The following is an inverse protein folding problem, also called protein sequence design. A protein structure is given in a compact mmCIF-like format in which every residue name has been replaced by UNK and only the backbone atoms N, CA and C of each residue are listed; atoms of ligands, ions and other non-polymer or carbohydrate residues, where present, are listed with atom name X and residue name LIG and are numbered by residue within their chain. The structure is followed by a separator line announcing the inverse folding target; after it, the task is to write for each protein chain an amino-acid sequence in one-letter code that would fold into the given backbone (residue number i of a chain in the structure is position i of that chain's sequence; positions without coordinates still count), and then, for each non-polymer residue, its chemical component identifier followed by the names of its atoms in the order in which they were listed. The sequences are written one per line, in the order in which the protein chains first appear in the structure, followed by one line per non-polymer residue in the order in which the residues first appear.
data_IF_212605432679
#
_entry.id   IF_212605432679
#
_cell.length_a   1.000
_cell.length_b   1.000
_cell.length_c   1.000
_cell.angle_alpha   90.00
_cell.angle_beta   90.00
_cell.angle_gamma   90.00
#
_symmetry.space_group_name_H-M   'P 1'
#
loop_
_entity.id
_entity.type
_entity.pdbx_description
1 polymer ?
#
# COMPACT_ATOMS: atom_id res chain seq x y z
N UNK A 1 -10.15 11.39 13.95
CA UNK A 1 -10.72 12.99 13.92
C UNK A 1 -11.64 12.83 15.16
N UNK A 2 -11.87 13.73 16.27
CA UNK A 2 -12.89 14.27 17.02
C UNK A 2 -13.71 14.87 16.12
N UNK A 3 -15.51 13.77 16.62
CA UNK A 3 -16.24 14.07 16.09
C UNK A 3 -16.90 13.21 14.90
N UNK A 4 -15.82 12.47 13.78
CA UNK A 4 -15.68 11.72 12.82
C UNK A 4 -16.13 10.54 13.42
N UNK A 5 -17.44 9.78 12.15
CA UNK A 5 -17.30 8.30 12.31
C UNK A 5 -16.26 7.34 12.88
N UNK A 6 -16.41 6.63 13.41
CA UNK A 6 -15.39 5.57 13.93
C UNK A 6 -15.05 4.44 12.49
N UNK A 7 -14.45 3.94 11.73
CA UNK A 7 -14.14 2.76 10.93
C UNK A 7 -13.54 1.70 11.40
N UNK A 8 -14.02 0.24 11.15
CA UNK A 8 -13.14 -0.55 11.54
C UNK A 8 -11.72 -0.37 10.47
N UNK A 9 -11.26 -1.74 11.31
CA UNK A 9 -9.45 -1.44 10.43
C UNK A 9 -9.83 -2.32 9.37
N UNK A 10 -8.32 -1.83 7.65
CA UNK A 10 -8.59 -2.30 7.01
C UNK A 10 -8.41 -4.06 6.84
N UNK A 11 -8.48 -4.86 7.61
CA UNK A 11 -8.33 -6.16 7.96
C UNK A 11 -10.18 -6.52 8.09
N UNK A 12 -11.08 -6.22 8.61
CA UNK A 12 -12.01 -5.99 8.67
C UNK A 12 -12.76 -5.58 7.02
N UNK A 13 -12.27 -4.86 6.95
CA UNK A 13 -12.89 -4.23 5.47
C UNK A 13 -12.40 -4.73 4.50
N UNK A 14 -11.37 -5.65 4.57
CA UNK A 14 -11.05 -6.66 3.79
C UNK A 14 -11.63 -8.22 3.14
N UNK A 15 -12.60 -7.97 4.36
CA UNK A 15 -13.53 -9.09 4.18
C UNK A 15 -14.71 -8.99 3.96
N UNK A 16 -15.19 -7.52 3.40
CA UNK A 16 -16.37 -6.93 2.54
C UNK A 16 -16.00 -7.80 1.69
N UNK A 17 -17.20 -8.47 1.11
CA UNK A 17 -17.25 -9.61 -0.36
C UNK A 17 -17.49 -7.73 -2.33
N UNK A 18 -18.50 -7.07 -1.87
CA UNK A 18 -18.69 -6.09 -2.16
C UNK A 18 -17.90 -4.58 -2.11
N UNK A 19 -16.85 -4.46 -3.53
CA UNK A 19 -15.93 -3.39 -3.44
C UNK A 19 -16.78 -1.77 -3.92
N UNK A 20 -17.74 -1.88 -3.94
CA UNK A 20 -18.80 -0.95 -3.81
C UNK A 20 -18.46 -0.24 -2.72
N UNK A 21 -18.90 -0.81 -1.51
CA UNK A 21 -18.82 -0.03 -0.25
C UNK A 21 -17.41 0.41 0.58
N UNK A 22 -16.33 -0.60 -0.53
CA UNK A 22 -15.04 0.42 -0.13
C UNK A 22 -14.80 1.68 -0.92
N UNK A 23 -15.38 2.10 -1.89
CA UNK A 23 -15.38 2.77 -2.56
C UNK A 23 -16.53 4.05 -2.22
N UNK A 24 -17.46 3.52 -1.70
CA UNK A 24 -18.30 4.73 -0.75
C UNK A 24 -17.51 4.96 0.37
N UNK A 25 -16.84 4.07 1.23
CA UNK A 25 -16.01 4.40 2.29
C UNK A 25 -14.90 5.24 1.64
N UNK A 26 -14.17 5.14 0.86
CA UNK A 26 -12.75 5.98 0.70
C UNK A 26 -13.55 7.28 -0.29
N UNK A 27 -14.39 7.73 -0.46
CA UNK A 27 -15.99 9.49 -0.68
C UNK A 27 -15.75 9.71 -0.05
N UNK A 28 -16.31 8.59 1.57
CA UNK A 28 -16.55 9.42 2.69
C UNK A 28 -15.37 9.58 3.45
N UNK A 29 -14.21 9.76 3.57
CA UNK A 29 -13.33 10.19 3.67
C UNK A 29 -12.75 11.27 3.12
N UNK A 30 -13.04 11.06 1.74
CA UNK A 30 -12.69 12.25 1.13
C UNK A 30 -13.12 13.51 1.21
N UNK A 31 -14.57 13.04 1.82
CA UNK A 31 -15.27 14.46 2.13
C UNK A 31 -14.87 15.02 3.63
N UNK A 32 -14.49 14.17 4.70
CA UNK A 32 -13.77 14.60 5.62
C UNK A 32 -12.47 15.27 5.61
N UNK A 33 -12.03 14.79 4.45
CA UNK A 33 -11.21 15.08 4.19
C UNK A 33 -10.42 17.06 3.77
N UNK A 34 -11.62 16.97 2.55
CA UNK A 34 -11.88 18.17 2.08
C UNK A 34 -12.50 19.13 3.46
N UNK A 35 -13.51 18.88 4.01
CA UNK A 35 -13.46 19.37 4.94
C UNK A 35 -12.68 20.09 5.87
N UNK A 36 -11.42 19.68 5.95
CA UNK A 36 -10.22 19.88 7.04
C UNK A 36 -8.95 20.80 6.30
N UNK A 37 -9.62 20.95 4.63
CA UNK A 37 -8.16 21.36 3.99
C UNK A 37 -7.79 20.57 3.56
N UNK A 38 -7.29 19.33 3.73
CA UNK A 38 -6.42 18.38 3.74
C UNK A 38 -6.46 17.76 2.15
N UNK A 39 -5.69 17.86 1.27
CA UNK A 39 -5.76 16.97 -0.04
C UNK A 39 -5.07 16.12 -0.74
N UNK A 40 -4.11 15.42 0.28
CA UNK A 40 -3.39 14.32 0.45
C UNK A 40 -3.69 12.99 1.09
N UNK A 41 -4.38 12.27 0.90
CA UNK A 41 -4.17 11.25 2.07
C UNK A 41 -3.00 10.01 1.77
N UNK A 42 -2.20 9.55 2.51
CA UNK A 42 -1.13 8.50 2.65
C UNK A 42 -2.10 7.25 2.86
N UNK A 43 -2.58 6.61 2.22
CA UNK A 43 -3.54 5.66 1.68
C UNK A 43 -4.07 5.09 0.51
N UNK A 44 -4.29 4.05 0.35
CA UNK A 44 -4.37 3.09 1.08
C UNK A 44 -2.98 2.25 1.33
N UNK A 45 -3.20 1.59 2.47
CA UNK A 45 -1.86 0.82 2.45
C UNK A 45 -2.13 -0.90 1.65
N UNK A 46 -1.46 -0.99 0.88
CA UNK A 46 -1.31 -1.82 -0.33
C UNK A 46 -0.70 -3.45 0.12
N UNK A 47 0.16 -3.31 1.18
CA UNK A 47 0.74 -4.40 1.51
C UNK A 47 -0.22 -5.32 1.83
N UNK A 48 0.39 -6.66 1.30
CA UNK A 48 0.26 -8.29 1.41
C UNK A 48 0.36 -8.81 2.29
N UNK A 49 -0.65 -8.81 3.66
CA UNK A 49 -0.14 -9.26 5.27
C UNK A 49 -0.07 -11.07 4.51
N UNK A 50 1.41 -11.07 4.49
CA UNK A 50 1.50 -12.95 4.27
C UNK A 50 2.35 -13.26 5.56
N UNK A 51 2.85 -12.33 6.35
CA UNK A 51 3.18 -12.81 7.66
C UNK A 51 2.12 -12.66 8.87
N UNK A 52 1.58 -13.56 9.70
CA UNK A 52 0.79 -13.20 10.70
C UNK A 52 1.28 -12.22 11.65
N UNK A 53 2.57 -12.34 12.27
CA UNK A 53 3.53 -11.64 13.11
C UNK A 53 4.33 -10.53 12.64
N UNK A 54 3.55 -9.93 11.53
CA UNK A 54 3.85 -8.44 10.96
C UNK A 54 3.62 -7.57 12.48
N UNK A 55 5.01 -6.94 12.55
CA UNK A 55 3.88 -5.88 13.96
C UNK A 55 4.03 -4.34 13.65
N UNK A 56 4.25 -4.44 12.37
CA UNK A 56 3.84 -3.00 11.41
C UNK A 56 2.29 -2.85 10.78
N UNK A 57 2.35 -4.10 10.07
CA UNK A 57 1.11 -3.81 8.92
C UNK A 57 0.24 -4.71 9.44
N UNK A 58 -0.23 -5.44 9.75
CA UNK A 58 -0.55 -6.38 10.70
C UNK A 58 -2.82 -5.90 10.21
N UNK A 59 -3.70 -5.53 11.15
CA UNK A 59 -4.57 -5.12 11.20
C UNK A 59 -4.82 -3.62 9.89
N UNK A 60 -3.80 -3.08 9.07
CA UNK A 60 -3.37 -1.99 8.31
C UNK A 60 -3.37 -2.56 7.00
N UNK A 61 -3.27 -3.84 7.00
CA UNK A 61 -3.87 -4.47 5.35
C UNK A 61 -5.45 -4.80 5.43
N UNK A 62 -5.35 -5.17 4.25
CA UNK A 62 -7.01 -5.60 3.71
C UNK A 62 -6.43 -6.80 3.46
N UNK A 63 -5.78 -7.72 3.86
CA UNK A 63 -6.06 -8.72 3.97
C UNK A 63 -4.38 -9.98 3.19
N UNK A 64 -4.22 -11.27 3.52
CA UNK A 64 -2.87 -11.48 2.52
C UNK A 64 -3.47 -12.65 1.67
N UNK A 65 -4.54 -12.24 0.74
CA UNK A 65 -4.66 -12.49 -0.68
C UNK A 65 -4.05 -11.50 -1.56
N UNK A 66 -2.98 -11.45 -2.47
CA UNK A 66 -2.83 -10.54 -3.25
C UNK A 66 -3.60 -9.91 -4.21
N UNK A 67 -4.94 -10.34 -4.63
CA UNK A 67 -5.74 -10.34 -5.71
C UNK A 67 -6.97 -9.36 -4.99
N UNK A 68 -7.48 -9.89 -3.65
CA UNK A 68 -8.58 -9.14 -3.02
C UNK A 68 -7.51 -8.02 -2.35
N UNK A 69 -6.63 -7.73 -1.41
CA UNK A 69 -6.05 -6.58 -1.15
C UNK A 69 -5.35 -5.70 -2.75
N UNK A 70 -5.28 -5.73 -3.98
CA UNK A 70 -5.24 -5.07 -5.17
C UNK A 70 -6.62 -4.65 -5.41
N UNK A 71 -7.84 -5.29 -5.65
CA UNK A 71 -8.86 -5.06 -5.58
C UNK A 71 -9.23 -3.74 -4.64
N UNK A 72 -9.66 -4.10 -3.36
CA UNK A 72 -9.41 -3.14 -2.06
C UNK A 72 -8.90 -1.79 -2.22
N UNK A 73 -7.21 -1.94 -3.01
CA UNK A 73 -6.73 -0.82 -2.75
C UNK A 73 -7.32 0.00 -3.86
N UNK A 74 -7.93 -0.22 -5.22
CA UNK A 74 -8.51 0.27 -6.44
C UNK A 74 -10.06 0.81 -6.05
N UNK A 75 -10.65 -0.02 -5.17
CA UNK A 75 -11.95 0.55 -5.14
C UNK A 75 -11.74 1.42 -3.41
N UNK A 76 -10.98 1.89 -2.67
CA UNK A 76 -10.50 2.56 -1.83
C UNK A 76 -9.90 3.88 -3.02
N UNK A 77 -8.77 4.07 -3.50
CA UNK A 77 -8.30 4.80 -4.34
C UNK A 77 -9.14 5.61 -5.40
N UNK A 78 -9.87 5.00 -5.75
CA UNK A 78 -11.45 4.97 -6.61
C UNK A 78 -11.86 6.29 -5.73
N UNK A 79 -12.28 6.01 -4.91
CA UNK A 79 -13.49 6.56 -3.62
C UNK A 79 -12.43 8.08 -3.06
N UNK A 80 -11.37 7.99 -2.78
CA UNK A 80 -11.06 9.17 -2.99
C UNK A 80 -10.84 10.05 -3.69
N UNK A 81 -9.84 10.00 -4.85
CA UNK A 81 -9.82 10.55 -6.00
C UNK A 81 -10.87 11.09 -6.61
N UNK A 82 -12.40 10.27 -7.26
CA UNK A 82 -13.08 10.87 -7.34
C UNK A 82 -13.96 11.93 -6.38
N UNK A 83 -13.61 11.56 -5.27
CA UNK A 83 -13.86 12.60 -3.73
C UNK A 83 -12.78 13.80 -4.29
N UNK A 84 -11.90 14.26 -4.84
CA UNK A 84 -10.82 15.20 -5.40
C UNK A 84 -9.69 15.18 -4.13
N UNK A 85 -9.54 14.09 -3.31
CA UNK A 85 -8.18 13.61 -2.54
C UNK A 85 -7.32 12.94 -3.53
N UNK A 86 -6.08 13.37 -3.05
CA UNK A 86 -5.06 12.36 -4.12
C UNK A 86 -4.55 11.28 -3.12
N UNK A 87 -4.30 9.31 -3.86
CA UNK A 87 -4.65 9.09 -3.10
C UNK A 87 -2.73 8.72 -3.09
N UNK A 88 -2.35 7.85 -1.90
CA UNK A 88 -1.05 7.60 -2.03
C UNK A 88 -0.38 6.09 -1.41
N UNK A 89 -0.69 4.93 -2.19
CA UNK A 89 -0.54 3.57 -1.81
C UNK A 89 0.66 3.33 -1.37
N UNK A 90 1.07 2.31 -0.37
CA UNK A 90 2.36 2.28 0.75
C UNK A 90 2.28 0.99 1.54
N UNK A 91 3.45 0.40 1.33
CA UNK A 91 4.70 0.58 1.15
C UNK A 91 5.51 -0.01 0.36
N UNK A 92 5.42 0.56 -0.86
CA UNK A 92 6.06 -0.03 -1.81
C UNK A 92 7.72 -0.41 -1.89
N UNK A 93 8.75 -1.82 -2.00
CA UNK A 93 7.63 -2.44 -2.73
C UNK A 93 6.58 -3.63 -2.63
N UNK A 94 6.07 -3.52 -0.94
CA UNK A 94 5.42 -4.45 0.03
C UNK A 94 6.05 -4.85 1.11
N UNK A 95 5.75 -4.12 2.14
CA UNK A 95 5.94 -4.65 3.75
C UNK A 95 5.39 -5.53 4.87
N UNK A 96 4.45 -6.17 3.66
CA UNK A 96 3.24 -7.62 4.40
C UNK A 96 4.03 -8.83 5.03
N UNK A 97 5.11 -9.01 4.89
CA UNK A 97 5.92 -9.97 5.14
C UNK A 97 7.24 -10.07 5.89
N UNK A 98 7.24 -8.55 6.59
CA UNK A 98 8.51 -8.35 7.66
C UNK A 98 8.51 -9.05 8.42
N UNK A 99 9.17 -8.99 9.56
CA UNK A 99 8.69 -9.78 10.87
C UNK A 99 9.28 -8.33 12.21
N UNK A 100 9.81 -7.12 10.73
CA UNK A 100 10.26 -6.06 12.30
C UNK A 100 10.15 -4.91 11.77
N UNK A 101 9.92 -4.02 12.54
CA UNK A 101 9.53 -2.52 12.44
C UNK A 101 10.74 -1.64 11.86
N UNK A 102 10.65 -1.34 10.88
CA UNK A 102 11.28 -0.08 9.70
C UNK A 102 11.52 0.94 10.34
N UNK A 103 10.79 1.51 11.25
CA UNK A 103 11.40 2.25 12.29
C UNK A 103 12.63 2.60 12.94
N UNK A 104 12.56 0.98 13.69
CA UNK A 104 13.79 0.68 14.12
C UNK A 104 14.88 0.00 14.35
N UNK A 105 14.56 -0.92 12.96
CA UNK A 105 15.44 -1.34 11.87
C UNK A 105 15.68 -1.30 10.85
N UNK A 106 16.38 -1.84 9.34
CA UNK A 106 16.26 -2.01 8.18
C UNK A 106 15.84 -3.67 7.59
N UNK A 107 14.41 -3.74 7.69
CA UNK A 107 13.77 -5.12 7.48
C UNK A 107 13.74 -5.53 6.22
N UNK A 108 13.94 -6.86 6.24
CA UNK A 108 14.70 -7.63 5.04
C UNK A 108 13.65 -8.02 4.26
N UNK A 109 13.15 -8.27 3.26
CA UNK A 109 12.32 -9.32 2.33
C UNK A 109 13.24 -9.84 1.44
N UNK A 110 13.42 -11.49 1.75
CA UNK A 110 14.49 -12.21 1.02
C UNK A 110 13.56 -12.98 -0.26
N UNK A 111 12.33 -12.96 -0.80
CA UNK A 111 11.75 -13.07 -1.78
C UNK A 111 12.72 -13.32 -3.21
N UNK A 112 12.33 -13.95 -4.28
CA UNK A 112 12.96 -14.00 -5.45
C UNK A 112 11.75 -12.66 -6.09
N UNK A 113 12.28 -12.32 -7.18
CA UNK A 113 11.46 -11.71 -8.03
C UNK A 113 10.12 -12.07 -8.68
N UNK A 114 10.19 -13.28 -8.72
CA UNK A 114 8.73 -14.27 -9.31
C UNK A 114 7.61 -13.99 -8.06
N UNK A 115 7.95 -14.53 -6.87
CA UNK A 115 7.07 -14.24 -5.64
C UNK A 115 6.93 -12.59 -5.81
N UNK A 116 8.02 -11.86 -5.69
CA UNK A 116 7.51 -10.46 -5.49
C UNK A 116 6.92 -9.53 -6.40
N UNK A 117 6.96 -10.41 -7.58
CA UNK A 117 5.40 -9.99 -8.76
C UNK A 117 4.02 -10.45 -8.58
N UNK A 118 4.16 -11.40 -8.09
CA UNK A 118 3.01 -12.31 -8.10
C UNK A 118 1.97 -12.10 -6.56
N UNK A 119 2.85 -11.33 -5.56
CA UNK A 119 2.48 -11.19 -4.31
C UNK A 119 2.14 -9.77 -3.88
N UNK A 120 4.11 -9.43 -3.42
CA UNK A 120 4.18 -8.15 -2.76
C UNK A 120 3.76 -6.52 -3.67
N UNK A 121 4.05 -7.08 -5.07
CA UNK A 121 3.97 -6.07 -6.00
C UNK A 121 2.31 -5.76 -6.77
N UNK A 122 1.97 -6.77 -6.78
CA UNK A 122 0.47 -7.41 -7.60
C UNK A 122 -0.28 -5.94 -7.02
N UNK A 123 -0.87 -5.33 -5.80
CA UNK A 123 -1.76 -4.32 -5.88
C UNK A 123 -1.20 -3.50 -6.16
N UNK A 124 0.38 -2.86 -5.66
CA UNK A 124 0.53 -1.59 -6.48
C UNK A 124 1.42 -1.29 -8.07
N UNK A 125 1.51 -2.65 -9.06
CA UNK A 125 0.92 -2.74 -10.29
C UNK A 125 -0.13 -2.34 -10.81
N UNK A 126 -1.57 -2.51 -10.05
CA UNK A 126 -2.64 -2.65 -10.39
C UNK A 126 -3.46 -0.98 -9.94
N UNK A 127 -2.73 -0.62 -8.84
CA UNK A 127 -3.09 0.98 -8.57
C UNK A 127 -2.22 2.09 -9.56
N UNK A 128 -1.43 1.55 -9.99
CA UNK A 128 -0.43 2.01 -11.52
C UNK A 128 -1.34 2.02 -12.08
N UNK A 129 -1.41 0.91 -12.58
CA UNK A 129 -2.28 0.62 -13.51
C UNK A 129 -3.09 1.78 -13.90
N UNK A 130 -4.24 1.59 -12.89
CA UNK A 130 -5.58 2.54 -12.87
C UNK A 130 -5.03 3.63 -12.80
N UNK A 131 -4.04 4.26 -12.68
CA UNK A 131 -3.82 5.93 -12.63
C UNK A 131 -3.81 6.80 -11.48
N UNK A 132 -3.80 6.19 -10.68
CA UNK A 132 -3.67 6.99 -9.26
C UNK A 132 -2.43 7.39 -8.75
N UNK A 133 -2.38 9.12 -8.19
CA UNK A 133 -2.09 9.43 -7.86
C UNK A 133 -0.58 9.15 -7.46
N UNK A 134 -0.33 8.29 -6.52
CA UNK A 134 0.91 8.42 -5.88
C UNK A 134 1.38 7.02 -5.15
N UNK A 135 2.82 7.06 -4.65
CA UNK A 135 3.21 5.98 -4.65
C UNK A 135 4.70 6.19 -3.10
N UNK A 136 4.30 5.46 -2.38
CA UNK A 136 5.57 5.75 -1.24
C UNK A 136 5.86 4.56 -0.88
N UNK A 137 7.30 5.24 -0.93
CA UNK A 137 8.66 3.65 -0.83
C UNK A 137 8.75 3.94 0.89
N UNK A 138 8.77 2.42 0.77
CA UNK A 138 8.99 2.06 2.70
C UNK A 138 10.72 1.93 2.81
N UNK A 139 10.92 1.83 3.91
CA UNK A 139 12.51 1.85 4.28
C UNK A 139 12.42 -0.08 4.50
N UNK A 140 12.75 -0.84 2.73
CA UNK A 140 13.52 -2.18 3.30
C UNK A 140 14.53 -2.57 2.62
N UNK A 141 15.43 -3.42 3.01
CA UNK A 141 16.35 -4.42 2.15
C UNK A 141 15.38 -5.31 1.42
N UNK A 142 15.38 -5.39 0.45
CA UNK A 142 15.15 -6.39 -0.94
C UNK A 142 16.04 -6.73 -1.89
N UNK A 143 16.70 -7.52 -1.30
CA UNK A 143 18.13 -8.16 -2.19
C UNK A 143 17.93 -8.78 -3.71
N UNK A 144 16.97 -8.82 -3.92
CA UNK A 144 16.44 -9.49 -5.17
C UNK A 144 16.01 -8.20 -6.36
N UNK A 145 15.84 -6.78 -5.77
CA UNK A 145 15.73 -5.87 -6.46
C UNK A 145 16.60 -4.79 -6.28
N UNK A 146 17.82 -4.69 -5.42
CA UNK A 146 19.03 -4.13 -5.09
C UNK A 146 19.70 -4.57 -4.63
N UNK A 147 21.20 -5.37 -4.92
CA UNK A 147 22.05 -6.04 -4.26
C UNK A 147 22.79 -5.07 -3.17
N UNK A 148 22.48 -3.96 -3.26
CA UNK A 148 23.50 -3.25 -2.73
C UNK A 148 23.31 -3.18 -0.72
N UNK A 149 24.05 -3.55 -0.18
CA UNK A 149 24.59 -4.35 1.32
C UNK A 149 23.36 -2.94 1.97
N UNK A 150 22.65 -2.91 3.20
CA UNK A 150 22.02 -2.07 3.84
C UNK A 150 22.16 -0.56 3.23
N UNK A 151 21.24 -0.82 2.34
CA UNK A 151 20.46 -0.06 1.50
C UNK A 151 18.93 -0.03 1.09
N UNK A 152 18.31 0.56 1.79
CA UNK A 152 16.89 0.48 1.80
C UNK A 152 16.18 1.13 0.47
N UNK A 153 15.17 0.32 -0.14
CA UNK A 153 14.24 0.55 -1.03
C UNK A 153 14.40 2.30 -1.83
N UNK A 154 13.86 2.90 -0.75
CA UNK A 154 13.84 4.05 -1.04
C UNK A 154 14.75 5.34 -1.43
N UNK A 155 16.18 4.99 -1.25
CA UNK A 155 17.63 5.28 -1.96
C UNK A 155 18.30 4.07 -2.96
N UNK A 156 17.24 3.43 -3.13
CA UNK A 156 17.64 2.46 -4.53
C UNK A 156 17.44 3.01 -5.70
N UNK A 157 18.03 3.55 -6.81
CA UNK A 157 17.80 3.75 -8.14
C UNK A 157 17.24 2.85 -8.69
N UNK A 158 18.17 1.33 -8.76
CA UNK A 158 17.32 0.03 -9.22
C UNK A 158 15.84 0.18 -8.71
N UNK A 159 15.26 0.65 -7.95
CA UNK A 159 14.15 0.69 -6.95
C UNK A 159 12.94 1.24 -7.28
N UNK A 160 13.58 2.76 -6.96
CA UNK A 160 12.61 3.89 -7.26
C UNK A 160 12.60 4.22 -8.65
N UNK A 161 13.49 4.44 -9.27
CA UNK A 161 13.76 4.74 -10.74
C UNK A 161 13.87 4.07 -11.52
N UNK A 162 14.02 2.25 -11.84
CA UNK A 162 14.07 1.69 -13.41
C UNK A 162 12.79 1.07 -12.76
N UNK A 163 12.67 0.36 -11.68
CA UNK A 163 11.41 -0.42 -11.51
C UNK A 163 10.15 0.48 -11.31
N UNK A 164 10.46 1.31 -10.24
CA UNK A 164 8.97 1.80 -9.74
C UNK A 164 7.97 2.84 -10.99
N UNK A 165 9.21 3.81 -11.58
CA UNK A 165 9.09 4.97 -12.80
C UNK A 165 9.35 4.40 -14.18
N UNK A 166 10.18 3.78 -14.13
CA UNK A 166 9.90 2.92 -15.71
C UNK A 166 9.65 1.89 -15.93
N UNK A 167 9.57 1.08 -15.04
CA UNK A 167 9.17 -0.33 -15.53
C UNK A 167 7.39 -0.56 -15.82
N UNK A 168 7.08 0.08 -14.40
CA UNK A 168 5.57 -0.19 -12.99
C UNK A 168 4.71 1.09 -14.10
N UNK A 169 5.44 2.67 -14.80
CA UNK A 169 5.10 3.61 -15.06
C UNK A 169 4.36 4.88 -13.78
#
# INVERSE_FOLDING_TARGET
LKGAPDYPRNAALGCIEDNGLIEEYGREVARQFRELGVHVNFAPDADVNTNPLNPVIHVRSFGENPQRVAEKVVAYSRGLESGGILSVCKHFPGHGDTAEDSHYTLPAVHHDRARLDSVELLPFKRYIYDGYAGVMTGHLYVPALDKARNKPVSMSRAVVTDLLQKELG
#
